data_IF_174450974011
#
_entry.id   IF_174450974011
#
_cell.length_a   1.000
_cell.length_b   1.000
_cell.length_c   1.000
_cell.angle_alpha   90.00
_cell.angle_beta   90.00
_cell.angle_gamma   90.00
#
_symmetry.space_group_name_H-M   'P 1'
#
loop_
_entity.id
_entity.type
_entity.pdbx_description
1 polymer ?
#
# COMPACT_ATOMS: atom_id res chain seq x y z
N UNK A 1 15.28 9.28 3.03
CA UNK A 1 13.85 7.99 4.06
C UNK A 1 15.11 6.77 4.33
N UNK A 2 14.64 6.51 5.09
CA UNK A 2 15.34 4.88 6.09
C UNK A 2 14.30 3.74 5.36
N UNK A 3 15.11 2.99 4.94
CA UNK A 3 14.68 1.14 4.67
C UNK A 3 12.70 0.92 5.81
N UNK A 4 13.26 1.36 6.80
CA UNK A 4 11.75 1.08 7.28
C UNK A 4 10.70 2.39 6.83
N UNK A 5 10.95 3.50 6.95
CA UNK A 5 10.24 4.19 6.45
C UNK A 5 9.61 3.64 4.72
N UNK A 6 10.75 3.53 3.85
CA UNK A 6 9.88 3.21 2.90
C UNK A 6 8.79 1.51 3.06
N UNK A 7 9.38 0.47 3.87
CA UNK A 7 8.35 -0.07 4.15
C UNK A 7 6.94 0.47 4.84
N UNK A 8 7.36 0.88 6.04
CA UNK A 8 6.02 1.56 6.37
C UNK A 8 4.92 2.21 6.01
N UNK A 9 5.47 3.57 5.33
CA UNK A 9 4.83 3.99 4.18
C UNK A 9 4.41 2.85 2.90
N UNK A 10 4.77 2.50 2.47
CA UNK A 10 4.26 1.48 1.51
C UNK A 10 3.55 0.21 1.82
N UNK A 11 3.59 -0.09 3.18
CA UNK A 11 3.12 -1.26 4.01
C UNK A 11 1.71 -0.46 4.25
N UNK A 12 1.24 1.06 4.98
CA UNK A 12 0.22 1.69 4.96
C UNK A 12 -0.91 1.85 3.67
N UNK A 13 -0.20 2.44 2.44
CA UNK A 13 -0.58 2.43 1.31
C UNK A 13 -1.24 1.07 0.77
N UNK A 14 -0.74 0.07 0.72
CA UNK A 14 -0.99 -1.32 0.75
C UNK A 14 -2.49 -1.94 1.49
N UNK A 15 -2.06 -1.87 2.66
CA UNK A 15 -2.80 -1.87 3.51
C UNK A 15 -4.18 -0.90 3.65
N UNK A 16 -4.14 0.53 3.13
CA UNK A 16 -5.83 0.97 2.83
C UNK A 16 -6.30 0.06 1.63
N UNK A 17 -4.98 0.39 0.43
CA UNK A 17 -5.89 -0.80 -1.01
C UNK A 17 -6.12 -2.23 -0.20
N UNK A 18 -5.79 -3.03 0.54
CA UNK A 18 -6.32 -4.27 0.82
C UNK A 18 -7.60 -3.88 1.88
N UNK A 19 -7.78 -2.81 2.29
CA UNK A 19 -9.39 -2.87 3.06
C UNK A 19 -10.08 -2.48 1.99
N UNK A 20 -9.86 -1.83 0.72
CA UNK A 20 -10.70 -1.70 -0.87
C UNK A 20 -11.11 -1.95 -1.86
N UNK A 21 -9.95 -3.24 -1.84
CA UNK A 21 -10.09 -3.78 -2.77
C UNK A 21 -10.81 -5.41 -2.59
N UNK A 22 -11.02 -6.11 -3.50
CA UNK A 22 -12.21 -7.06 -3.85
C UNK A 22 -11.26 -8.29 -3.56
N UNK A 23 -11.81 -9.32 -2.58
CA UNK A 23 -11.03 -10.82 -2.44
C UNK A 23 -9.89 -11.03 -3.40
N UNK A 24 -10.70 -10.79 -5.05
CA UNK A 24 -9.58 -11.27 -6.19
C UNK A 24 -8.22 -10.60 -6.06
N UNK A 25 -8.53 -9.21 -6.28
CA UNK A 25 -7.63 -8.81 -5.94
C UNK A 25 -6.50 -8.49 -4.76
N UNK A 26 -6.94 -8.81 -3.94
CA UNK A 26 -6.23 -8.94 -2.46
C UNK A 26 -5.38 -9.95 -2.75
N UNK A 27 -6.01 -11.15 -3.07
CA UNK A 27 -5.47 -12.48 -3.64
C UNK A 27 -4.18 -12.22 -4.49
N UNK A 28 -4.54 -11.71 -5.20
CA UNK A 28 -3.27 -10.95 -6.58
C UNK A 28 -2.33 -10.01 -6.19
N UNK A 29 -2.65 -8.89 -5.62
CA UNK A 29 -1.37 -8.16 -4.90
C UNK A 29 -0.43 -9.19 -3.88
N UNK A 30 -1.60 -10.12 -2.59
CA UNK A 30 -0.42 -10.85 -1.97
C UNK A 30 0.09 -12.00 -2.62
N UNK A 31 0.16 -12.45 -3.82
CA UNK A 31 0.85 -13.17 -5.17
C UNK A 31 1.68 -12.30 -5.62
N UNK A 32 1.95 -11.40 -5.87
CA UNK A 32 3.17 -10.14 -6.36
C UNK A 32 3.92 -9.30 -5.42
N UNK A 33 3.26 -9.90 -4.07
CA UNK A 33 4.40 -9.18 -2.69
C UNK A 33 4.28 -10.21 -1.81
N UNK A 34 5.68 -10.83 -2.39
CA UNK A 34 5.98 -11.92 -1.47
C UNK A 34 6.46 -11.17 0.46
N UNK A 35 5.46 -11.86 1.05
CA UNK A 35 5.26 -11.65 2.53
C UNK A 35 4.56 -10.71 2.78
N UNK A 36 3.57 -9.99 2.04
CA UNK A 36 2.50 -8.91 2.44
C UNK A 36 1.36 -9.08 3.48
N UNK A 37 1.09 -11.00 3.83
CA UNK A 37 0.23 -11.35 4.00
C UNK A 37 0.78 -11.35 5.41
N UNK A 38 1.79 -11.34 5.74
CA UNK A 38 2.71 -11.60 6.93
C UNK A 38 2.45 -10.41 7.30
N UNK A 39 3.11 -9.18 6.83
CA UNK A 39 2.75 -7.86 7.03
C UNK A 39 1.52 -7.58 7.64
N UNK A 40 0.37 -7.95 6.84
CA UNK A 40 -0.58 -7.26 7.39
C UNK A 40 -1.39 -8.29 8.20
N UNK A 41 -0.84 -9.66 8.49
CA UNK A 41 -1.37 -9.76 9.51
C UNK A 41 -0.60 -9.85 11.19
N UNK A 42 -0.08 -8.93 10.97
CA UNK A 42 1.06 -8.71 12.17
C UNK A 42 0.54 -7.37 12.60
N UNK A 43 -1.02 -6.88 12.52
CA UNK A 43 -1.82 -5.72 13.20
C UNK A 43 -1.31 -4.42 13.31
N UNK A 44 0.44 -4.43 12.90
CA UNK A 44 0.75 -3.02 12.72
C UNK A 44 -0.53 -1.90 11.56
N UNK A 45 -0.85 -3.01 10.82
CA UNK A 45 -2.04 -1.90 9.80
C UNK A 45 -3.28 -2.01 9.78
N UNK A 46 -3.56 -2.61 10.78
CA UNK A 46 -5.66 -3.05 11.13
C UNK A 46 -6.15 -1.78 10.99
N UNK A 47 -5.41 -1.14 11.54
CA UNK A 47 -6.29 0.41 11.71
C UNK A 47 -5.97 1.31 10.53
N UNK A 48 -5.69 0.70 9.70
CA UNK A 48 -5.70 2.19 7.87
C UNK A 48 -6.97 1.67 7.22
N UNK A 49 -8.07 2.07 7.79
CA UNK A 49 -9.14 2.09 7.30
C UNK A 49 -9.91 3.11 6.04
N UNK A 50 -8.44 4.47 5.84
CA UNK A 50 -8.96 5.74 5.54
C UNK A 50 -7.31 6.49 4.64
N UNK A 51 -7.25 7.16 3.76
CA UNK A 51 -6.03 7.96 3.17
C UNK A 51 -5.77 8.85 4.43
N UNK A 52 -6.66 9.29 5.53
CA UNK A 52 -6.35 9.95 6.63
C UNK A 52 -5.37 9.03 7.77
N UNK A 53 -5.74 7.76 7.97
CA UNK A 53 -5.15 6.76 8.41
C UNK A 53 -3.92 6.48 7.84
N UNK A 54 -3.45 6.41 6.98
CA UNK A 54 -2.29 6.40 6.16
C UNK A 54 -1.19 7.74 6.68
N UNK A 55 -1.63 9.04 6.32
CA UNK A 55 -0.61 10.12 6.62
C UNK A 55 -0.74 9.44 7.89
N UNK A 56 -1.57 9.24 9.00
CA UNK A 56 -0.94 9.73 10.49
C UNK A 56 -0.13 8.46 10.69
N UNK A 57 0.23 7.27 10.11
CA UNK A 57 0.93 6.48 9.72
C UNK A 57 2.31 6.78 9.39
N UNK A 58 2.34 7.50 8.37
CA UNK A 58 3.62 8.25 7.79
C UNK A 58 4.43 8.91 8.81
N UNK A 59 3.06 9.86 9.15
CA UNK A 59 3.71 11.22 10.47
C UNK A 59 4.02 10.13 11.79
N UNK A 60 3.68 8.89 12.14
CA UNK A 60 4.27 7.97 13.13
C UNK A 60 5.65 7.86 12.95
N UNK A 61 6.10 7.31 11.80
CA UNK A 61 7.14 7.23 11.65
C UNK A 61 7.98 8.27 10.93
N UNK A 62 7.43 9.70 11.60
CA UNK A 62 8.46 10.83 11.04
C UNK A 62 8.41 11.01 9.36
N UNK A 63 7.71 10.48 8.47
CA UNK A 63 6.92 11.26 7.10
C UNK A 63 6.48 11.93 6.74
N UNK A 64 6.88 12.92 5.75
CA UNK A 64 5.69 13.64 5.51
C UNK A 64 4.59 13.08 4.66
N UNK A 65 3.82 13.44 4.86
CA UNK A 65 2.05 12.74 3.84
C UNK A 65 2.39 13.15 2.84
N UNK A 66 2.64 14.51 2.47
CA UNK A 66 2.81 14.68 0.67
C UNK A 66 3.70 13.27 -0.06
N UNK A 67 4.56 12.66 0.91
CA UNK A 67 5.41 11.46 0.25
C UNK A 67 4.41 10.29 -0.62
N UNK A 68 3.48 10.53 0.02
CA UNK A 68 2.14 9.54 -0.51
C UNK A 68 1.94 9.41 -2.39
N UNK A 69 1.80 10.89 -2.62
CA UNK A 69 2.00 11.29 -4.35
C UNK A 69 3.60 10.74 -4.96
N UNK A 70 4.09 10.50 -4.08
CA UNK A 70 5.56 9.90 -4.70
C UNK A 70 5.35 8.66 -4.27
N UNK A 71 5.10 8.01 -3.36
CA UNK A 71 5.06 6.51 -3.02
C UNK A 71 4.06 5.78 -4.32
N UNK A 72 2.29 6.16 -4.70
CA UNK A 72 1.88 5.50 -5.34
C UNK A 72 2.20 5.19 -6.37
N UNK A 73 3.07 6.40 -7.35
CA UNK A 73 3.79 5.53 -8.51
C UNK A 73 5.03 4.78 -8.67
N UNK A 74 5.22 4.79 -7.76
CA UNK A 74 6.54 3.90 -7.77
C UNK A 74 6.01 2.42 -7.34
N UNK A 75 5.16 2.19 -6.50
CA UNK A 75 4.35 1.22 -6.11
C UNK A 75 3.72 0.85 -7.51
N UNK A 76 2.73 1.43 -8.02
CA UNK A 76 2.03 0.50 -9.63
C UNK A 76 3.08 0.58 -10.28
N UNK A 77 4.02 1.23 -10.12
CA UNK A 77 5.35 1.14 -11.44
C UNK A 77 5.78 -0.80 -10.86
N UNK A 78 5.79 -0.76 -9.54
CA UNK A 78 6.95 -1.92 -9.18
C UNK A 78 5.41 -2.92 -9.75
N UNK A 79 4.46 -2.87 -8.69
CA UNK A 79 3.30 -4.11 -9.25
C UNK A 79 3.43 -4.46 -10.50
N UNK A 80 3.05 -3.15 -11.69
CA UNK A 80 3.52 -3.45 -13.13
C UNK A 80 4.20 -4.43 -13.34
N UNK A 81 5.62 -4.24 -13.06
CA UNK A 81 6.49 -5.08 -13.62
C UNK A 81 6.33 -6.72 -13.22
N UNK A 82 5.66 -6.78 -12.18
CA UNK A 82 5.52 -7.97 -11.27
C UNK A 82 4.32 -8.75 -11.99
N UNK A 83 3.95 -7.99 -13.33
CA UNK A 83 2.58 -8.84 -13.59
C UNK A 83 1.43 -8.46 -13.00
N UNK A 84 0.96 -7.43 -12.13
CA UNK A 84 -0.16 -6.67 -11.93
C UNK A 84 -1.26 -6.64 -12.96
N UNK A 85 -2.20 -7.07 -12.84
CA UNK A 85 -3.55 -6.95 -13.96
C UNK A 85 -4.14 -5.44 -14.06
N UNK A 86 -4.25 -4.92 -15.06
CA UNK A 86 -4.94 -4.00 -15.61
C UNK A 86 -6.00 -3.45 -14.89
N UNK A 87 -6.76 -4.50 -13.86
CA UNK A 87 -8.01 -4.15 -12.87
C UNK A 87 -7.28 -3.55 -11.52
N UNK A 88 -6.33 -4.32 -11.42
CA UNK A 88 -5.61 -4.12 -9.69
C UNK A 88 -4.81 -2.75 -9.73
N UNK A 89 -3.92 -2.28 -11.02
CA UNK A 89 -3.67 -1.45 -11.04
C UNK A 89 -4.71 -0.28 -11.14
N UNK A 90 -5.86 -0.22 -11.37
CA UNK A 90 -6.71 0.60 -12.29
C UNK A 90 -7.58 1.18 -10.97
N UNK A 91 -8.04 0.23 -9.69
CA UNK A 91 -8.53 0.23 -8.88
C UNK A 91 -7.11 1.00 -7.80
N UNK A 92 -6.13 0.28 -7.40
CA UNK A 92 -4.66 0.85 -6.61
C UNK A 92 -4.72 2.58 -7.02
N UNK A 93 -4.52 2.72 -8.01
CA UNK A 93 -4.90 3.98 -9.17
C UNK A 93 -5.55 5.14 -8.50
N UNK A 94 -6.70 4.56 -8.65
CA UNK A 94 -8.48 5.34 -7.94
C UNK A 94 -8.17 5.37 -6.36
N UNK A 95 -7.58 4.62 -5.55
CA UNK A 95 -7.30 4.81 -3.87
C UNK A 95 -6.57 5.89 -3.54
N UNK A 96 -5.64 6.07 -4.51
CA UNK A 96 -4.36 6.85 -4.01
C UNK A 96 -4.48 8.11 -4.71
N UNK A 97 -5.44 8.58 -5.88
CA UNK A 97 -5.77 9.85 -6.20
C UNK A 97 -6.37 10.78 -5.10
#
# INVERSE_FOLDING_TARGET
MSPQQATTGAGALLSFAQTQLSSRQKSELNSLIPGLSTLTGSGLLSSVENMESVKNAFASVGLDPALISQFAPVILNYLGTQGASSGLMSSLSSLWQ
#
